data_IF_797500242722
#
_entry.id   IF_797500242722
#
_cell.length_a   1.000
_cell.length_b   1.000
_cell.length_c   1.000
_cell.angle_alpha   90.00
_cell.angle_beta   90.00
_cell.angle_gamma   90.00
#
_symmetry.space_group_name_H-M   'P 1'
#
loop_
_entity.id
_entity.type
_entity.pdbx_description
1 polymer ?
#
# COMPACT_ATOMS: atom_id res chain seq x y z
N UNK A 1 1.05 9.62 -26.46
CA UNK A 1 1.34 8.76 -26.83
C UNK A 1 1.38 8.10 -26.63
N UNK A 2 1.57 8.77 -26.26
CA UNK A 2 1.60 8.13 -26.25
C UNK A 2 2.18 7.46 -25.88
N UNK A 3 2.27 7.90 -26.12
CA UNK A 3 2.46 7.16 -25.92
C UNK A 3 2.44 6.61 -26.03
N UNK A 4 1.79 6.63 -25.33
CA UNK A 4 2.04 6.14 -25.11
C UNK A 4 2.18 5.97 -24.20
N UNK A 5 0.92 6.03 -24.11
CA UNK A 5 0.94 5.46 -23.49
C UNK A 5 1.60 3.83 -22.89
N UNK A 6 1.74 3.96 -22.98
CA UNK A 6 2.43 2.60 -22.82
C UNK A 6 2.23 2.37 -21.37
N UNK A 7 2.26 3.06 -20.26
CA UNK A 7 2.33 2.62 -19.02
C UNK A 7 1.23 1.54 -18.81
N UNK A 8 -0.06 2.33 -19.19
CA UNK A 8 -1.34 1.49 -19.16
C UNK A 8 -1.45 0.25 -19.93
N UNK A 9 -0.26 -0.26 -20.72
CA UNK A 9 -0.15 -1.64 -21.20
C UNK A 9 0.72 -2.47 -20.90
N UNK A 10 1.18 -1.87 -19.67
CA UNK A 10 2.18 -2.59 -18.67
C UNK A 10 1.07 -3.59 -17.71
N UNK A 11 0.88 -4.43 -18.14
CA UNK A 11 -0.32 -5.11 -17.19
C UNK A 11 0.28 -5.02 -15.40
N UNK A 12 1.79 -4.88 -15.25
CA UNK A 12 1.48 -5.44 -13.34
C UNK A 12 1.90 -4.14 -13.00
N UNK A 13 1.25 -2.85 -13.97
CA UNK A 13 1.30 -1.34 -13.08
C UNK A 13 -0.22 -1.32 -13.16
N UNK A 14 -1.28 -2.06 -13.01
CA UNK A 14 -2.28 -2.10 -13.20
C UNK A 14 -3.24 -2.98 -12.04
N UNK A 15 -2.06 -3.53 -11.15
CA UNK A 15 -2.11 -4.36 -9.89
C UNK A 15 -3.33 -3.37 -9.20
N UNK A 16 -4.16 -4.11 -8.99
CA UNK A 16 -5.60 -3.63 -8.04
C UNK A 16 -4.67 -3.16 -6.32
N UNK A 17 -5.27 -1.89 -5.66
CA UNK A 17 -5.22 -1.54 -4.38
C UNK A 17 -6.43 -2.34 -4.11
N UNK A 18 -6.18 -2.97 -2.70
CA UNK A 18 -6.94 -3.18 -1.31
C UNK A 18 -6.74 -2.57 -0.39
N UNK A 19 -7.68 -2.05 -0.09
CA UNK A 19 -7.80 -1.24 1.37
C UNK A 19 -9.09 -1.82 1.91
N UNK A 20 -9.05 -2.74 3.54
CA UNK A 20 -10.21 -2.82 3.75
C UNK A 20 -10.55 -1.75 5.25
N UNK A 21 -11.33 -2.60 6.05
CA UNK A 21 -12.45 -1.32 6.48
C UNK A 21 -11.28 -0.80 8.22
N UNK A 22 -11.81 0.14 8.55
CA UNK A 22 -10.59 0.58 9.64
C UNK A 22 -9.55 0.54 9.85
N UNK A 23 -8.88 1.27 8.34
CA UNK A 23 -7.11 1.66 7.95
C UNK A 23 -7.41 2.10 8.62
N UNK A 24 -6.06 3.18 9.19
CA UNK A 24 -5.26 4.30 9.41
C UNK A 24 -4.23 5.00 8.68
N UNK A 25 -4.37 5.57 7.33
CA UNK A 25 -3.02 5.76 6.68
C UNK A 25 -2.50 7.16 7.21
N UNK A 26 -1.27 7.07 7.53
CA UNK A 26 -0.74 8.59 8.05
C UNK A 26 -0.32 9.13 7.04
N UNK A 27 0.11 10.76 7.25
CA UNK A 27 0.10 11.82 6.44
C UNK A 27 1.31 11.50 5.60
N UNK A 28 0.97 11.40 3.60
CA UNK A 28 2.28 10.89 3.00
C UNK A 28 2.26 9.67 2.65
N UNK A 29 1.86 8.85 2.71
CA UNK A 29 1.72 7.65 2.72
C UNK A 29 1.56 7.19 1.17
N UNK A 30 2.36 5.93 0.93
CA UNK A 30 2.42 6.23 -0.56
C UNK A 30 2.00 4.46 -0.50
N UNK A 31 0.75 3.94 -1.82
CA UNK A 31 0.75 2.71 -1.64
C UNK A 31 0.78 2.42 -2.75
N UNK A 32 1.50 1.46 -3.52
CA UNK A 32 1.76 0.92 -4.88
C UNK A 32 0.79 0.18 -5.42
N UNK A 33 0.42 0.42 -6.45
CA UNK A 33 -0.31 -0.85 -7.24
C UNK A 33 -0.10 -2.44 -6.99
N UNK A 34 -1.28 -3.03 -6.61
CA UNK A 34 -1.22 -4.64 -5.99
C UNK A 34 -0.98 -4.65 -4.34
N UNK A 35 -0.93 -3.49 -4.16
CA UNK A 35 -0.76 -3.88 -2.15
C UNK A 35 -2.40 -4.34 -1.89
N UNK A 36 -2.13 -4.75 -0.82
CA UNK A 36 -3.36 -5.42 0.23
C UNK A 36 -3.54 -4.85 1.50
N UNK A 37 -4.26 -4.25 1.66
CA UNK A 37 -3.88 -3.95 3.00
C UNK A 37 -5.32 -4.27 4.09
N UNK A 38 -5.02 -5.30 5.20
CA UNK A 38 -5.70 -6.09 5.98
C UNK A 38 -6.78 -4.94 7.20
N UNK A 39 -7.99 -5.18 7.63
CA UNK A 39 -8.38 -4.34 8.39
C UNK A 39 -7.93 -3.81 9.53
N UNK A 40 -7.91 -2.61 10.13
CA UNK A 40 -7.38 -2.41 11.54
C UNK A 40 -5.69 -2.02 11.06
N UNK A 41 -5.15 -1.95 9.98
CA UNK A 41 -3.79 -1.74 9.91
C UNK A 41 -3.77 -0.19 10.11
N UNK A 42 -2.43 0.35 10.59
CA UNK A 42 -2.20 1.69 10.89
C UNK A 42 -1.01 1.55 10.02
N UNK A 43 -1.16 2.54 9.37
CA UNK A 43 -0.03 3.21 8.36
C UNK A 43 0.57 4.38 9.00
N UNK A 44 2.14 4.41 9.44
CA UNK A 44 2.69 5.32 10.00
C UNK A 44 3.14 6.49 8.74
N UNK A 45 2.80 7.94 9.38
CA UNK A 45 3.52 8.71 8.32
C UNK A 45 4.57 8.51 7.01
N UNK A 46 4.57 8.78 5.90
CA UNK A 46 5.52 8.78 4.99
C UNK A 46 5.63 7.42 4.69
N UNK A 47 5.08 6.18 5.25
CA UNK A 47 5.13 4.78 4.84
C UNK A 47 5.11 4.75 3.49
N UNK A 48 6.08 3.85 2.81
CA UNK A 48 5.37 3.44 1.27
C UNK A 48 5.65 1.83 1.53
N UNK A 49 3.98 1.32 1.23
CA UNK A 49 3.47 0.14 0.91
C UNK A 49 3.71 -0.28 -0.81
N UNK A 50 4.89 -1.28 -0.61
CA UNK A 50 4.57 -2.15 -1.94
C UNK A 50 3.72 -3.09 -1.94
N UNK A 51 3.96 -3.69 -3.15
CA UNK A 51 2.97 -4.61 -3.44
C UNK A 51 3.21 -5.88 -2.80
N UNK A 52 2.54 -5.80 -1.51
CA UNK A 52 2.26 -6.90 -0.35
C UNK A 52 0.93 -6.91 0.03
N UNK A 53 0.99 -7.76 0.78
CA UNK A 53 -0.43 -7.79 1.98
C UNK A 53 0.29 -7.85 3.29
N UNK A 54 -0.49 -6.46 3.77
CA UNK A 54 -0.37 -6.20 5.23
C UNK A 54 -1.37 -6.87 6.09
N UNK A 55 -0.91 -7.81 7.04
CA UNK A 55 -1.44 -8.42 8.13
C UNK A 55 -2.84 -7.26 9.09
N UNK A 56 -3.90 -8.09 9.63
CA UNK A 56 -4.53 -7.43 9.90
C UNK A 56 -3.98 -6.86 11.55
N UNK A 57 -4.33 -5.53 12.18
CA UNK A 57 -4.48 -5.54 14.15
C UNK A 57 -2.90 -4.98 13.61
N UNK A 58 -1.90 -4.23 13.20
CA UNK A 58 -0.78 -4.16 12.93
C UNK A 58 -0.18 -2.99 12.76
N UNK A 59 0.75 -2.29 12.67
CA UNK A 59 1.48 -0.90 12.76
C UNK A 59 1.95 -1.48 11.87
N UNK A 60 2.36 -0.76 10.72
CA UNK A 60 3.45 -0.87 9.73
C UNK A 60 3.88 0.93 9.88
N UNK A 61 5.33 0.93 9.21
CA UNK A 61 5.55 2.19 9.04
C UNK A 61 7.13 1.91 8.05
N UNK A 62 7.40 3.25 6.96
CA UNK A 62 8.78 2.89 6.77
C UNK A 62 8.74 2.74 5.61
N UNK A 63 10.06 2.64 4.56
CA UNK A 63 10.08 2.68 3.05
C UNK A 63 11.04 1.59 3.15
N UNK A 64 10.46 0.61 2.53
CA UNK A 64 9.33 0.57 2.58
C UNK A 64 8.78 -0.65 4.39
N UNK A 65 7.66 -0.42 3.97
CA UNK A 65 6.89 -0.25 5.36
C UNK A 65 7.23 -1.91 5.92
N UNK A 66 7.29 -1.72 7.15
CA UNK A 66 7.23 -3.36 7.78
C UNK A 66 6.84 -3.11 9.21
N UNK A 67 6.37 -4.14 9.28
CA UNK A 67 5.56 -4.43 10.39
C UNK A 67 6.47 -3.91 11.95
N UNK A 68 5.64 -2.83 12.65
CA UNK A 68 6.74 -2.40 13.78
C UNK A 68 5.96 -2.92 15.06
N UNK A 69 5.23 -3.48 15.34
CA UNK A 69 4.12 -3.87 16.26
C UNK A 69 2.83 -3.95 16.07
N UNK A 70 2.03 -4.79 17.34
CA UNK A 70 0.63 -5.38 16.99
C UNK A 70 -0.53 -4.08 17.52
N UNK A 71 -0.88 -4.00 17.01
CA UNK A 71 -2.15 -3.12 17.58
C UNK A 71 -2.08 -3.49 19.16
#
# INVERSE_FOLDING_TARGET
ENNNLPIAKQGALNKKITIESDVWIGARATILSGAYISKRVVLGAGSIVVSKILNSNKIYAGNPAKEIKDL
#
